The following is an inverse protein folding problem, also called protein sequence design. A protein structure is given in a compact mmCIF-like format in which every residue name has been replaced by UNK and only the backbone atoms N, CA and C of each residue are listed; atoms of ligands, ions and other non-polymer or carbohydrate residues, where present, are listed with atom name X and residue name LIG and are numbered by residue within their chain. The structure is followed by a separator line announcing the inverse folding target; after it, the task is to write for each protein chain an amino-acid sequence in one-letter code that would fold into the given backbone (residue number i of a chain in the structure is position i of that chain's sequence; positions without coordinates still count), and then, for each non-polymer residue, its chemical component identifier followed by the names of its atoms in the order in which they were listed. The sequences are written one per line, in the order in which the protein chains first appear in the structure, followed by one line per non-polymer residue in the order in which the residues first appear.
data_IF_056163308506
#
_entry.id   IF_056163308506
#
_cell.length_a   1.000
_cell.length_b   1.000
_cell.length_c   1.000
_cell.angle_alpha   90.00
_cell.angle_beta   90.00
_cell.angle_gamma   90.00
#
_symmetry.space_group_name_H-M   'P 1'
#
loop_
_entity.id
_entity.type
_entity.pdbx_description
1 polymer ?
#
# COMPACT_ATOMS: atom_id res chain seq x y z
N UNK A 1 27.48 20.89 11.56
CA UNK A 1 27.34 19.67 12.70
C UNK A 1 25.65 19.08 12.37
N UNK A 2 25.24 18.04 12.38
CA UNK A 2 23.94 17.66 12.65
C UNK A 2 23.74 17.57 14.24
N UNK A 3 22.38 17.43 14.60
CA UNK A 3 22.07 18.09 16.02
C UNK A 3 21.11 17.58 16.39
N UNK A 4 20.46 16.75 17.14
CA UNK A 4 19.01 16.22 18.28
C UNK A 4 17.66 16.88 17.31
N UNK A 5 17.00 16.56 16.65
CA UNK A 5 15.45 17.00 16.33
C UNK A 5 14.74 18.30 16.82
N UNK A 6 15.02 17.90 18.14
CA UNK A 6 14.17 19.02 19.19
C UNK A 6 15.32 20.25 18.85
N UNK A 7 16.78 20.09 19.52
CA UNK A 7 17.67 21.08 19.25
C UNK A 7 17.68 22.04 18.07
N UNK A 8 17.60 21.17 16.59
CA UNK A 8 17.06 21.85 15.42
C UNK A 8 16.00 22.60 15.51
N UNK A 9 14.72 21.89 15.76
CA UNK A 9 13.90 22.72 15.79
C UNK A 9 13.77 24.07 16.20
N UNK A 10 14.39 24.34 17.42
CA UNK A 10 14.29 25.26 18.38
C UNK A 10 15.31 26.26 17.53
N UNK A 11 16.33 26.17 17.07
CA UNK A 11 17.29 26.63 16.28
C UNK A 11 16.66 27.20 15.09
N UNK A 12 15.72 26.56 15.07
CA UNK A 12 15.46 26.67 13.25
C UNK A 12 13.84 27.85 13.82
N UNK A 13 13.48 27.85 15.47
CA UNK A 13 12.15 29.05 15.60
C UNK A 13 13.16 30.15 15.38
N UNK A 14 14.35 30.05 16.54
CA UNK A 14 14.90 31.42 16.97
C UNK A 14 15.03 31.97 16.06
N UNK A 15 15.47 31.20 14.53
CA UNK A 15 16.27 31.96 13.50
C UNK A 15 15.32 32.30 12.66
N UNK A 16 14.02 31.98 12.36
CA UNK A 16 12.80 32.18 11.51
C UNK A 16 11.65 33.17 12.60
N UNK A 17 11.69 33.44 13.42
CA UNK A 17 10.97 34.39 14.46
C UNK A 17 9.35 33.54 14.55
N UNK A 18 9.32 31.95 14.12
CA UNK A 18 7.93 31.79 14.03
C UNK A 18 7.88 30.44 14.63
N UNK A 19 6.70 30.16 16.02
CA UNK A 19 6.92 28.53 16.62
C UNK A 19 6.78 27.71 15.52
N UNK A 20 6.34 27.83 14.26
CA UNK A 20 6.31 26.65 13.38
C UNK A 20 7.49 27.01 12.20
N UNK A 21 8.32 26.56 12.34
CA UNK A 21 9.53 27.66 11.39
C UNK A 21 8.88 27.24 9.85
N UNK A 22 8.83 25.67 9.74
CA UNK A 22 8.32 24.90 8.52
C UNK A 22 6.95 24.36 8.71
N UNK A 23 6.00 24.96 7.86
CA UNK A 23 4.59 24.25 7.82
C UNK A 23 4.15 23.00 7.80
N UNK A 24 3.60 22.15 7.94
CA UNK A 24 2.95 20.98 7.45
C UNK A 24 3.23 20.68 6.40
N UNK A 25 3.55 20.26 5.61
CA UNK A 25 3.78 20.02 4.05
C UNK A 25 4.77 20.20 3.17
N UNK A 26 5.38 21.55 3.77
CA UNK A 26 6.41 22.24 2.77
C UNK A 26 7.06 21.71 2.24
N UNK A 27 7.87 20.27 2.49
CA UNK A 27 8.65 19.52 1.80
C UNK A 27 8.18 18.14 1.21
N UNK A 28 6.93 18.01 1.42
CA UNK A 28 6.06 16.83 0.84
C UNK A 28 6.00 16.48 -0.49
N UNK A 29 6.38 17.12 -1.47
CA UNK A 29 6.93 16.45 -2.95
C UNK A 29 8.05 16.18 -2.92
N UNK A 30 8.99 16.33 -1.64
CA UNK A 30 10.78 15.81 -2.03
C UNK A 30 10.63 14.36 -1.25
N UNK A 31 10.13 14.44 -0.34
CA UNK A 31 9.80 13.20 0.31
C UNK A 31 9.10 12.05 -0.16
N UNK A 32 7.98 12.61 -0.88
CA UNK A 32 7.65 12.22 -2.13
C UNK A 32 7.98 10.76 -3.01
N UNK A 33 9.27 11.27 -3.85
CA UNK A 33 10.29 10.52 -4.32
C UNK A 33 11.03 9.57 -3.23
N UNK A 34 10.89 9.42 -1.94
CA UNK A 34 11.66 8.34 -1.32
C UNK A 34 10.46 7.86 -0.10
N UNK A 35 9.32 6.55 -0.62
CA UNK A 35 8.16 6.67 0.17
C UNK A 35 8.68 5.41 0.82
N UNK A 36 10.21 4.48 1.13
CA UNK A 36 10.42 3.61 1.82
C UNK A 36 10.94 4.48 2.91
N UNK A 37 11.74 5.64 2.79
CA UNK A 37 12.12 6.63 3.90
C UNK A 37 10.49 6.65 4.89
N UNK A 38 9.82 7.79 4.38
CA UNK A 38 8.67 8.05 4.83
C UNK A 38 8.17 7.02 5.93
N UNK A 39 8.24 5.51 5.11
CA UNK A 39 7.40 4.30 5.63
C UNK A 39 8.41 4.38 6.98
N UNK A 40 9.64 4.73 6.94
CA UNK A 40 10.32 4.39 8.61
C UNK A 40 10.40 5.37 9.47
N UNK A 41 9.45 6.77 8.79
CA UNK A 41 9.72 7.56 9.75
C UNK A 41 8.58 7.80 10.79
N UNK A 42 8.75 8.71 12.02
CA UNK A 42 7.66 7.92 12.89
C UNK A 42 7.79 9.66 13.78
N UNK A 43 6.58 10.41 13.80
CA UNK A 43 6.43 11.74 14.52
C UNK A 43 6.84 11.28 15.73
N UNK A 44 6.09 10.49 16.55
CA UNK A 44 5.97 10.20 17.43
C UNK A 44 7.79 9.92 17.89
N UNK A 45 8.38 9.43 17.58
CA UNK A 45 10.06 9.68 18.00
C UNK A 45 10.45 10.56 17.89
N UNK A 46 10.22 11.45 17.15
CA UNK A 46 10.87 12.72 16.50
C UNK A 46 10.11 13.77 17.22
N UNK A 47 9.72 14.00 18.30
CA UNK A 47 9.16 15.11 19.46
C UNK A 47 8.13 15.78 18.44
N UNK A 48 6.95 14.89 17.82
CA UNK A 48 5.87 15.52 17.22
C UNK A 48 5.90 16.00 16.26
N UNK A 49 7.41 16.12 15.71
CA UNK A 49 7.60 16.99 14.25
C UNK A 49 7.44 16.03 13.44
N UNK A 50 6.39 16.04 12.13
CA UNK A 50 6.33 15.82 10.91
C UNK A 50 7.13 15.75 9.74
N UNK A 51 7.51 14.56 9.01
CA UNK A 51 8.48 14.50 8.17
C UNK A 51 8.68 15.62 6.83
N UNK A 52 7.30 16.18 6.41
CA UNK A 52 7.04 17.18 5.72
C UNK A 52 7.29 18.04 6.15
N UNK A 53 8.14 18.67 7.44
CA UNK A 53 8.39 19.96 7.95
C UNK A 53 9.77 19.65 8.42
N UNK A 54 10.79 18.83 7.68
CA UNK A 54 12.32 18.71 7.45
C UNK A 54 13.13 18.59 6.17
N UNK A 55 13.20 19.54 5.93
CA UNK A 55 14.20 19.51 4.04
C UNK A 55 15.04 18.16 3.93
N UNK A 56 15.40 17.57 2.98
CA UNK A 56 16.12 16.67 2.44
C UNK A 56 17.82 16.97 2.62
N UNK A 57 17.80 17.68 2.80
CA UNK A 57 19.68 18.64 3.35
C UNK A 57 20.13 18.96 4.81
N UNK A 58 18.92 18.41 5.77
CA UNK A 58 18.85 19.29 7.02
C UNK A 58 19.86 18.47 7.42
N UNK A 59 20.95 19.31 8.37
CA UNK A 59 21.48 18.72 8.90
C UNK A 59 20.98 18.18 10.94
N UNK A 60 20.05 17.07 10.61
CA UNK A 60 19.64 16.93 11.75
C UNK A 60 19.51 15.56 11.81
N UNK A 61 19.86 14.81 13.32
CA UNK A 61 19.68 14.18 14.15
C UNK A 61 18.38 13.24 14.00
N UNK A 62 17.49 11.79 12.86
CA UNK A 62 16.09 11.74 13.04
C UNK A 62 16.30 9.92 13.39
N UNK A 63 15.38 9.73 14.58
CA UNK A 63 15.23 8.55 14.94
C UNK A 63 14.41 7.94 13.72
N UNK A 64 14.95 6.67 13.33
CA UNK A 64 14.42 6.10 11.93
C UNK A 64 13.75 4.60 12.97
N UNK A 65 12.73 4.30 12.30
CA UNK A 65 12.40 2.53 12.29
C UNK A 65 12.51 1.74 11.04
N UNK A 66 12.90 0.64 10.79
CA UNK A 66 12.64 -0.01 9.64
C UNK A 66 11.36 -1.17 9.98
N UNK A 67 11.76 -1.68 8.89
CA UNK A 67 10.35 -2.94 8.66
C UNK A 67 10.61 -4.13 9.44
N UNK A 68 12.04 -4.16 10.15
CA UNK A 68 12.56 -5.45 10.68
C UNK A 68 12.08 -5.10 12.59
N UNK A 69 12.06 -3.78 13.01
CA UNK A 69 11.23 -3.18 14.00
C UNK A 69 12.65 -2.46 14.59
N UNK A 70 13.93 -2.24 13.76
CA UNK A 70 15.10 -1.51 14.76
C UNK A 70 15.06 -0.26 14.24
N UNK A 71 15.30 0.49 15.23
CA UNK A 71 15.49 1.80 15.65
C UNK A 71 17.05 2.56 15.40
N UNK A 72 17.08 3.28 14.77
CA UNK A 72 18.31 4.09 14.84
C UNK A 72 18.42 5.45 14.02
N UNK A 73 19.54 6.31 14.16
CA UNK A 73 20.08 7.31 14.53
C UNK A 73 20.50 7.85 12.88
N UNK A 74 20.18 8.24 11.91
CA UNK A 74 20.53 9.17 10.83
C UNK A 74 20.10 10.28 10.35
N UNK A 75 21.37 11.34 9.76
CA UNK A 75 20.67 12.16 8.84
C UNK A 75 19.39 11.76 8.03
N UNK A 76 19.09 13.20 7.72
CA UNK A 76 17.79 12.73 5.94
C UNK A 76 18.99 12.89 4.73
N UNK A 77 20.41 12.83 4.92
CA UNK A 77 21.50 12.63 4.11
C UNK A 77 22.07 11.43 3.70
N UNK A 78 22.27 10.68 5.17
CA UNK A 78 22.97 9.22 5.36
C UNK A 78 21.81 8.41 5.05
N UNK A 79 20.29 8.77 5.73
CA UNK A 79 19.99 7.67 5.44
C UNK A 79 19.17 7.67 3.64
N UNK A 80 18.98 8.33 3.05
CA UNK A 80 19.28 8.60 1.44
C UNK A 80 20.37 7.66 0.93
N UNK A 81 21.86 8.14 1.25
CA UNK A 81 23.18 7.71 0.42
C UNK A 81 23.55 5.93 1.26
N UNK A 82 22.45 6.17 1.86
CA UNK A 82 22.88 4.04 2.62
C UNK A 82 24.29 3.83 2.55
N UNK A 83 25.07 4.47 3.76
CA UNK A 83 26.43 4.03 3.94
C UNK A 83 26.88 2.78 4.33
N UNK A 84 27.51 2.06 3.88
CA UNK A 84 27.66 0.32 3.78
C UNK A 84 26.45 -0.58 3.32
N UNK A 85 26.08 -0.38 2.43
CA UNK A 85 24.54 -0.92 2.06
C UNK A 85 25.48 -2.15 0.69
N UNK A 86 25.08 -2.93 0.87
CA UNK A 86 25.83 -4.26 -0.25
C UNK A 86 24.65 -3.98 -1.89
N UNK A 87 25.16 -4.45 -2.83
CA UNK A 87 24.23 -3.98 -4.10
C UNK A 87 22.69 -4.68 -4.10
N UNK A 88 21.88 -4.90 -2.72
CA UNK A 88 20.59 -5.50 -2.37
C UNK A 88 20.03 -4.44 -3.18
N UNK A 89 19.46 -3.77 -3.96
CA UNK A 89 18.96 -2.75 -5.00
C UNK A 89 17.53 -3.12 -4.57
N UNK A 90 16.70 -3.16 -2.81
CA UNK A 90 15.33 -3.46 -2.60
C UNK A 90 14.86 -3.39 -1.31
N UNK A 91 15.86 -3.38 -0.37
CA UNK A 91 15.83 -3.38 1.16
C UNK A 91 15.64 -1.79 1.43
N UNK A 92 14.59 -1.46 2.12
CA UNK A 92 14.49 -0.33 3.43
C UNK A 92 16.14 0.31 3.88
N UNK A 93 16.48 0.58 3.96
CA UNK A 93 18.02 0.84 4.68
C UNK A 93 17.92 1.12 6.29
N UNK A 94 18.68 0.37 6.82
CA UNK A 94 19.07 0.16 8.37
C UNK A 94 20.25 -0.39 8.71
N UNK A 95 21.23 0.17 9.90
CA UNK A 95 22.71 0.11 10.10
C UNK A 95 22.72 -1.87 9.95
N UNK A 96 21.76 -2.20 11.30
CA UNK A 96 22.28 -3.38 11.44
C UNK A 96 21.39 -4.21 10.97
N UNK A 97 20.43 -3.99 9.94
CA UNK A 97 20.04 -5.02 9.05
C UNK A 97 21.39 -5.27 7.66
N UNK A 98 21.69 -3.98 7.65
CA UNK A 98 23.26 -4.05 6.61
C UNK A 98 24.18 -5.08 7.31
N UNK A 99 24.70 -5.23 8.22
CA UNK A 99 25.84 -6.03 9.26
C UNK A 99 25.25 -7.61 9.28
N UNK A 100 23.88 -7.65 9.56
CA UNK A 100 23.36 -8.77 9.98
C UNK A 100 23.34 -9.17 8.00
N UNK A 101 23.19 -8.48 7.10
CA UNK A 101 23.64 -8.89 5.64
C UNK A 101 24.73 -9.31 5.35
N UNK A 102 25.94 -9.24 5.73
CA UNK A 102 27.32 -8.81 5.57
C UNK A 102 27.96 -10.00 6.39
N UNK A 103 27.48 -10.27 7.63
CA UNK A 103 27.67 -11.61 8.45
C UNK A 103 27.29 -12.81 7.81
N UNK A 104 26.20 -13.00 6.94
CA UNK A 104 26.01 -14.05 6.12
C UNK A 104 27.32 -14.91 5.04
N UNK A 105 28.10 -16.02 5.43
CA UNK A 105 28.71 -16.16 4.42
C UNK A 105 28.59 -16.06 2.98
N UNK A 106 29.28 -15.50 2.03
CA UNK A 106 29.66 -15.60 0.55
C UNK A 106 30.20 -17.17 -0.03
N UNK A 107 28.85 -18.19 0.65
CA UNK A 107 28.95 -19.57 0.40
C UNK A 107 28.54 -19.73 -1.44
N UNK A 108 29.82 -19.86 -2.02
CA UNK A 108 29.48 -20.36 -3.52
C UNK A 108 27.84 -20.65 -4.21
N UNK A 109 27.18 -20.01 -5.04
CA UNK A 109 26.41 -19.81 -5.02
C UNK A 109 24.89 -21.39 -5.02
N UNK A 110 24.54 -21.69 -4.09
CA UNK A 110 23.78 -22.25 -3.42
C UNK A 110 22.39 -21.81 -4.71
N UNK A 111 22.00 -22.50 -5.34
CA UNK A 111 20.64 -22.15 -6.32
C UNK A 111 19.80 -21.38 -5.07
N UNK A 112 19.54 -20.39 -4.99
CA UNK A 112 18.59 -19.60 -4.34
C UNK A 112 17.62 -20.93 -3.81
N UNK A 113 17.84 -21.48 -2.58
CA UNK A 113 16.43 -22.72 -2.29
C UNK A 113 15.10 -22.05 -3.37
N UNK A 114 14.76 -22.51 -4.04
CA UNK A 114 13.63 -22.15 -4.57
C UNK A 114 12.71 -22.47 -3.33
N UNK A 115 12.14 -21.68 -3.03
CA UNK A 115 10.37 -21.71 -1.88
C UNK A 115 9.98 -22.91 -2.72
N UNK A 116 10.39 -23.57 -2.21
CA UNK A 116 9.44 -25.06 -3.07
C UNK A 116 8.12 -24.46 -2.72
N UNK A 117 7.36 -23.51 -3.59
CA UNK A 117 6.06 -23.11 -4.12
C UNK A 117 5.14 -24.35 -3.49
N UNK A 118 4.50 -24.88 -2.29
CA UNK A 118 3.80 -25.75 -2.21
C UNK A 118 3.25 -25.91 -3.54
N UNK A 119 2.13 -27.30 -3.55
CA UNK A 119 1.61 -27.74 -4.53
C UNK A 119 0.73 -26.85 -5.04
N UNK A 120 0.36 -25.76 -6.29
CA UNK A 120 -0.58 -25.04 -6.63
C UNK A 120 -2.01 -25.92 -6.11
N UNK A 121 -2.77 -24.89 -5.79
CA UNK A 121 -4.13 -25.33 -5.88
C UNK A 121 -4.81 -25.75 -6.77
N UNK A 122 -5.31 -27.00 -7.05
CA UNK A 122 -6.00 -28.12 -8.09
C UNK A 122 -7.62 -27.27 -8.69
N UNK A 123 -8.27 -26.61 -7.39
CA UNK A 123 -9.22 -26.32 -7.62
C UNK A 123 -9.31 -24.97 -8.37
N UNK A 124 -8.54 -24.02 -9.00
CA UNK A 124 -8.49 -23.32 -9.60
C UNK A 124 -8.74 -23.78 -11.53
N UNK A 125 -9.45 -23.28 -11.80
CA UNK A 125 -10.02 -23.88 -13.28
C UNK A 125 -9.05 -23.44 -14.42
N UNK A 126 -8.82 -24.14 -15.37
CA UNK A 126 -8.03 -23.54 -16.43
C UNK A 126 -8.46 -22.86 -17.40
N UNK A 127 -8.57 -21.13 -16.98
CA UNK A 127 -9.42 -20.72 -17.65
C UNK A 127 -7.89 -19.37 -18.30
N UNK A 128 -8.63 -18.66 -19.04
CA UNK A 128 -7.20 -17.65 -19.82
C UNK A 128 -6.99 -16.36 -18.49
N UNK A 129 -5.63 -15.82 -18.16
CA UNK A 129 -5.38 -15.32 -17.15
C UNK A 129 -6.34 -13.54 -17.90
N UNK A 130 -6.88 -13.00 -16.17
CA UNK A 130 -8.04 -12.45 -16.48
C UNK A 130 -9.40 -12.52 -16.52
N UNK A 131 -9.53 -13.82 -16.83
CA UNK A 131 -11.15 -14.06 -16.75
C UNK A 131 -11.63 -14.58 -15.33
N UNK A 132 -13.10 -13.76 -14.98
CA UNK A 132 -13.66 -13.72 -13.93
C UNK A 132 -14.56 -15.02 -13.67
N UNK A 133 -14.35 -15.68 -12.80
CA UNK A 133 -14.93 -16.71 -12.52
C UNK A 133 -15.65 -17.02 -11.23
N UNK A 134 -16.59 -18.01 -10.31
CA UNK A 134 -16.50 -18.31 -9.22
C UNK A 134 -15.89 -19.04 -8.80
N UNK A 135 -15.08 -19.09 -8.03
CA UNK A 135 -13.74 -19.81 -7.00
C UNK A 135 -14.95 -20.69 -5.66
N UNK A 136 -14.44 -21.76 -5.88
CA UNK A 136 -15.08 -22.11 -4.64
C UNK A 136 -13.51 -22.25 -3.34
N UNK A 137 -12.83 -21.57 -3.60
CA UNK A 137 -11.27 -21.52 -2.50
C UNK A 137 -11.62 -19.87 -2.33
N UNK A 138 -12.49 -18.73 -2.77
CA UNK A 138 -12.37 -17.83 -2.04
C UNK A 138 -13.04 -17.65 -1.04
N UNK A 139 -12.14 -16.64 0.00
CA UNK A 139 -13.13 -16.52 1.29
C UNK A 139 -14.04 -16.35 1.36
N UNK A 140 -14.87 -16.62 2.51
CA UNK A 140 -16.19 -16.22 2.91
C UNK A 140 -15.97 -14.59 3.54
N UNK A 141 -16.92 -13.60 2.53
CA UNK A 141 -16.97 -12.59 3.08
C UNK A 141 -16.80 -12.17 4.48
N UNK A 142 -15.85 -11.29 5.25
CA UNK A 142 -15.05 -11.36 6.68
C UNK A 142 -16.25 -10.18 7.05
N UNK A 143 -16.92 -9.70 6.50
CA UNK A 143 -17.46 -8.38 7.43
C UNK A 143 -18.96 -8.17 6.83
N UNK A 144 -19.82 -7.64 6.87
CA UNK A 144 -20.92 -6.70 6.32
C UNK A 144 -20.89 -5.55 5.56
N UNK A 145 -19.49 -4.89 5.76
CA UNK A 145 -19.46 -3.94 4.69
C UNK A 145 -19.45 -4.29 3.61
N UNK A 146 -18.93 -5.11 2.71
CA UNK A 146 -18.58 -5.70 1.67
C UNK A 146 -20.92 -5.41 0.81
N UNK A 147 -21.16 -6.54 1.46
CA UNK A 147 -22.41 -6.68 1.20
C UNK A 147 -23.35 -5.01 0.80
N UNK A 148 -22.43 -4.49 1.96
CA UNK A 148 -23.39 -2.88 2.13
C UNK A 148 -22.83 -1.70 1.10
N UNK A 149 -21.80 -2.29 0.38
CA UNK A 149 -21.13 -1.82 -0.77
C UNK A 149 -22.05 -1.90 -1.68
N UNK A 150 -21.77 -3.13 -2.33
CA UNK A 150 -22.46 -3.94 -3.31
C UNK A 150 -23.92 -3.85 -3.28
N UNK A 151 -24.52 -3.87 -1.92
CA UNK A 151 -26.30 -2.81 -2.16
C UNK A 151 -26.65 -1.58 -2.58
N UNK A 152 -25.58 -0.90 -2.26
CA UNK A 152 -25.50 0.54 -2.52
C UNK A 152 -24.87 0.83 -4.11
N UNK A 153 -24.25 0.19 -4.32
CA UNK A 153 -23.72 0.37 -6.05
C UNK A 153 -24.90 -0.67 -6.81
N UNK A 154 -25.63 -1.36 -6.46
CA UNK A 154 -26.71 -2.29 -7.42
C UNK A 154 -27.69 -1.21 -7.58
N UNK A 155 -27.74 0.03 -6.62
CA UNK A 155 -28.90 1.22 -7.08
C UNK A 155 -28.89 1.86 -7.80
N UNK A 156 -27.44 2.08 -8.32
CA UNK A 156 -26.73 2.95 -9.57
C UNK A 156 -26.34 1.99 -10.41
N UNK A 157 -25.61 1.16 -10.72
CA UNK A 157 -25.40 0.51 -11.17
C UNK A 157 -25.92 -0.85 -11.38
N UNK A 158 -26.39 -1.98 -13.02
CA UNK A 158 -26.38 -3.05 -13.60
C UNK A 158 -25.20 -3.73 -13.65
N UNK A 159 -25.12 -4.75 -13.14
CA UNK A 159 -23.52 -5.32 -13.37
C UNK A 159 -23.93 -7.02 -12.96
N UNK A 160 -23.11 -7.98 -13.91
CA UNK A 160 -22.53 -9.42 -13.18
C UNK A 160 -22.05 -10.01 -12.04
N UNK A 161 -23.17 -9.64 -10.42
CA UNK A 161 -21.73 -9.76 -9.43
C UNK A 161 -21.97 -11.47 -9.05
N UNK A 162 -22.24 -12.39 -9.87
CA UNK A 162 -21.77 -14.08 -10.34
C UNK A 162 -20.43 -14.10 -9.49
N UNK A 163 -19.22 -13.50 -10.37
CA UNK A 163 -17.67 -14.18 -10.10
C UNK A 163 -17.17 -13.17 -8.82
N UNK A 164 -16.45 -14.11 -8.55
CA UNK A 164 -16.17 -13.54 -6.86
C UNK A 164 -14.03 -13.66 -6.86
N UNK A 165 -13.70 -14.20 -8.37
CA UNK A 165 -12.11 -14.70 -8.83
C UNK A 165 -12.03 -14.04 -9.83
N UNK A 166 -10.36 -13.84 -10.02
CA UNK A 166 -9.69 -13.32 -11.30
C UNK A 166 -8.53 -14.36 -11.54
N UNK A 167 -8.83 -14.51 -12.78
CA UNK A 167 -7.26 -15.80 -12.96
C UNK A 167 -6.42 -15.09 -13.04
N UNK A 168 -5.11 -15.50 -12.34
CA UNK A 168 -4.06 -14.71 -12.53
C UNK A 168 -2.92 -15.86 -13.58
N UNK A 169 -2.31 -14.72 -14.01
CA UNK A 169 -0.85 -15.18 -14.58
C UNK A 169 0.20 -15.82 -13.91
N UNK A 170 0.29 -15.41 -12.35
CA UNK A 170 1.63 -15.78 -11.62
C UNK A 170 0.64 -16.44 -10.21
N UNK A 171 1.22 -17.21 -9.50
CA UNK A 171 0.64 -17.29 -7.84
C UNK A 171 0.43 -16.10 -6.95
N UNK A 172 -0.71 -16.40 -6.73
CA UNK A 172 -1.17 -15.30 -5.49
C UNK A 172 -0.83 -16.14 -4.48
N UNK A 173 0.15 -16.35 -3.32
CA UNK A 173 0.54 -17.63 -2.39
C UNK A 173 0.55 -18.97 -3.35
N UNK A 174 -0.34 -20.01 -2.92
CA UNK A 174 -0.30 -21.30 -3.74
C UNK A 174 -1.90 -21.07 -4.47
N UNK A 175 -2.50 -19.98 -5.23
CA UNK A 175 -3.39 -20.07 -5.80
C UNK A 175 -3.23 -19.57 -7.10
N UNK A 176 -3.69 -19.57 -8.33
CA UNK A 176 -3.68 -18.98 -9.59
C UNK A 176 -4.82 -18.21 -9.82
N UNK A 177 -4.94 -17.85 -8.80
CA UNK A 177 -6.51 -16.80 -8.92
C UNK A 177 -6.17 -15.41 -7.99
N UNK A 178 -6.81 -14.52 -7.76
CA UNK A 178 -7.39 -13.31 -6.53
C UNK A 178 -8.77 -13.26 -6.56
N UNK A 179 -8.78 -12.90 -5.24
CA UNK A 179 -10.43 -12.72 -4.56
C UNK A 179 -10.66 -11.12 -4.21
N UNK A 180 -10.87 -10.21 -4.90
CA UNK A 180 -11.40 -9.23 -5.10
C UNK A 180 -12.43 -8.83 -3.91
N UNK A 181 -13.15 -7.75 -3.21
CA UNK A 181 -14.55 -7.80 -2.91
C UNK A 181 -15.35 -7.42 -3.67
N UNK A 182 -15.61 -6.74 -4.47
CA UNK A 182 -16.59 -6.82 -5.76
C UNK A 182 -15.32 -6.95 -7.23
N UNK A 183 -16.11 -7.47 -8.03
CA UNK A 183 -16.13 -7.57 -9.41
C UNK A 183 -16.87 -7.06 -10.26
N UNK A 184 -16.20 -6.02 -11.44
CA UNK A 184 -17.26 -5.46 -12.42
C UNK A 184 -16.17 -6.26 -13.88
N UNK A 185 -17.18 -7.28 -14.03
CA UNK A 185 -16.36 -7.74 -15.24
C UNK A 185 -15.94 -7.19 -16.22
N UNK A 186 -17.07 -6.58 -17.45
CA UNK A 186 -17.28 -6.41 -18.38
C UNK A 186 -16.42 -4.86 -18.07
N UNK A 187 -16.26 -4.14 -17.19
CA UNK A 187 -15.48 -2.96 -17.16
C UNK A 187 -14.06 -3.61 -16.45
N UNK A 188 -13.94 -4.41 -16.47
CA UNK A 188 -12.26 -5.45 -15.83
C UNK A 188 -12.13 -4.51 -14.56
N UNK A 189 -12.99 -4.05 -14.07
CA UNK A 189 -12.64 -3.16 -12.56
C UNK A 189 -12.85 -4.09 -11.36
N UNK A 190 -11.92 -4.15 -10.32
CA UNK A 190 -11.73 -4.93 -8.80
C UNK A 190 -11.96 -3.68 -8.07
N UNK A 191 -13.28 -4.26 -7.12
CA UNK A 191 -12.71 -3.61 -6.11
C UNK A 191 -12.31 -4.13 -4.65
N UNK A 192 -11.95 -3.60 -3.87
CA UNK A 192 -10.89 -4.08 -2.23
C UNK A 192 -11.73 -3.09 -1.56
N UNK A 193 -12.11 -3.71 -0.31
CA UNK A 193 -12.65 -2.87 0.85
C UNK A 193 -12.02 -3.12 2.01
N UNK A 194 -10.87 -1.97 2.75
CA UNK A 194 -10.55 -2.19 3.65
C UNK A 194 -11.19 -1.42 4.77
N UNK A 195 -11.46 -2.47 5.89
CA UNK A 195 -12.38 -2.31 6.97
C UNK A 195 -10.97 -2.35 7.98
N UNK A 196 -10.70 -1.46 9.09
CA UNK A 196 -9.84 -1.34 10.20
C UNK A 196 -11.09 -2.27 11.26
N UNK A 197 -11.14 -3.73 11.17
CA UNK A 197 -10.91 -4.74 11.57
C UNK A 197 -11.23 -4.56 12.93
N UNK A 198 -11.71 -5.37 14.02
CA UNK A 198 -12.06 -5.34 15.17
C UNK A 198 -11.24 -4.64 16.44
N UNK A 199 -10.02 -4.93 15.73
CA UNK A 199 -8.25 -4.49 16.82
C UNK A 199 -7.59 -3.83 15.93
N UNK A 200 -7.94 -2.89 14.93
CA UNK A 200 -6.85 -2.34 14.41
C UNK A 200 -5.39 -2.15 14.03
N UNK A 201 -5.23 -3.36 13.65
CA UNK A 201 -3.89 -3.92 12.97
C UNK A 201 -4.08 -4.36 11.65
N UNK A 202 -5.52 -4.83 11.30
CA UNK A 202 -5.23 -4.77 9.60
C UNK A 202 -4.69 -3.69 8.96
N UNK A 203 -4.43 -3.50 8.10
CA UNK A 203 -3.45 -2.73 6.97
C UNK A 203 -2.32 -2.09 7.19
N UNK A 204 -1.25 -2.44 8.19
CA UNK A 204 0.15 -1.99 8.36
C UNK A 204 1.35 -3.50 8.02
N UNK A 205 2.42 -2.32 7.56
CA UNK A 205 3.52 -3.67 7.51
C UNK A 205 3.12 -4.31 6.52
N UNK A 206 3.40 -5.75 6.99
CA UNK A 206 3.45 -7.31 5.87
C UNK A 206 2.16 -7.08 5.08
N UNK A 207 0.91 -7.04 5.43
CA UNK A 207 0.13 -6.99 4.95
C UNK A 207 0.05 -6.22 4.14
N UNK A 208 0.43 -4.84 3.69
CA UNK A 208 0.26 -3.99 2.39
C UNK A 208 1.09 -4.44 1.82
N UNK A 209 2.08 -4.85 1.76
CA UNK A 209 3.45 -5.61 0.79
C UNK A 209 2.59 -6.52 0.01
N UNK A 210 1.64 -7.32 0.70
CA UNK A 210 0.83 -8.67 0.51
C UNK A 210 -0.22 -7.88 -0.53
N UNK A 211 -1.06 -7.12 -0.02
CA UNK A 211 -2.03 -6.79 -0.74
C UNK A 211 -1.93 -5.50 -2.50
N UNK A 212 -0.20 -4.65 -1.95
CA UNK A 212 0.49 -4.16 -3.41
C UNK A 212 0.66 -5.33 -4.25
N UNK A 213 0.88 -6.61 -3.79
CA UNK A 213 1.31 -7.82 -4.39
C UNK A 213 -0.01 -8.14 -5.27
N UNK A 214 -1.01 -8.26 -4.70
CA UNK A 214 -2.14 -8.85 -5.01
C UNK A 214 -2.91 -7.72 -5.99
N UNK A 215 -2.86 -6.27 -5.89
CA UNK A 215 -3.29 -5.21 -6.61
C UNK A 215 -2.31 -5.24 -8.02
N UNK A 216 -0.56 -5.68 -7.96
CA UNK A 216 -0.14 -5.49 -9.04
C UNK A 216 -0.22 -7.06 -9.58
N UNK A 217 -0.41 -8.03 -9.56
CA UNK A 217 -0.77 -9.53 -9.97
C UNK A 217 -2.27 -9.29 -11.17
N UNK A 218 -3.44 -8.70 -9.85
CA UNK A 218 -4.78 -8.17 -10.88
C UNK A 218 -4.53 -7.17 -12.09
N UNK A 219 -3.60 -6.12 -11.67
CA UNK A 219 -3.57 -5.36 -13.05
C UNK A 219 -2.89 -5.99 -14.15
N UNK A 220 -1.73 -6.89 -13.90
CA UNK A 220 -1.04 -7.68 -14.80
C UNK A 220 -1.98 -8.97 -15.56
N UNK A 221 -3.11 -8.45 -14.86
CA UNK A 221 -4.30 -9.50 -15.95
C UNK A 221 -4.63 -8.88 -16.36
N UNK A 222 -4.84 -7.40 -16.71
CA UNK A 222 -5.67 -6.49 -17.31
C UNK A 222 -6.54 -5.59 -16.69
N UNK A 223 -6.78 -6.02 -15.14
CA UNK A 223 -7.78 -5.05 -14.33
C UNK A 223 -7.17 -4.01 -14.01
N UNK A 224 -7.92 -3.07 -13.36
CA UNK A 224 -7.74 -1.74 -12.94
C UNK A 224 -8.26 -2.42 -11.03
N UNK A 225 -7.27 -1.81 -10.32
CA UNK A 225 -8.02 -2.09 -9.03
C UNK A 225 -7.84 -0.86 -8.32
N UNK A 226 -9.63 -0.65 -7.96
CA UNK A 226 -10.09 0.47 -6.75
C UNK A 226 -10.02 0.41 -5.25
N UNK A 227 -9.33 0.55 -3.91
CA UNK A 227 -9.09 0.24 -3.36
C UNK A 227 -9.94 1.52 -2.36
N UNK A 228 -11.11 1.38 -1.50
CA UNK A 228 -11.88 1.81 -0.56
C UNK A 228 -11.45 1.85 0.55
N UNK A 229 -10.76 2.18 1.10
CA UNK A 229 -9.99 2.60 2.70
C UNK A 229 -10.76 3.34 3.94
N UNK A 230 -11.50 2.14 4.50
CA UNK A 230 -12.25 3.24 5.63
C UNK A 230 -11.63 3.38 6.92
N UNK A 231 -12.02 4.95 7.12
CA UNK A 231 -11.19 5.81 7.97
C UNK A 231 -10.77 4.58 9.36
N UNK A 232 -9.43 5.25 9.89
CA UNK A 232 -8.61 6.14 9.54
C UNK A 232 -7.57 5.90 8.67
N UNK A 233 -8.04 4.61 7.37
CA UNK A 233 -7.34 4.15 7.03
C UNK A 233 -6.69 5.42 5.17
N UNK A 234 -5.36 5.68 5.15
CA UNK A 234 -4.89 6.39 3.91
C UNK A 234 -4.69 5.43 2.77
N UNK A 235 -5.34 6.45 1.70
CA UNK A 235 -4.82 6.25 0.18
C UNK A 235 -3.65 5.70 -0.30
N UNK A 236 -3.34 4.66 -0.91
CA UNK A 236 -2.03 4.22 -1.33
C UNK A 236 -1.58 4.36 -2.72
N UNK A 237 -3.06 3.58 -3.40
CA UNK A 237 -3.41 4.03 -4.90
C UNK A 237 -4.05 5.38 -5.28
N UNK A 238 -3.51 5.56 -6.60
CA UNK A 238 -3.87 7.15 -7.42
C UNK A 238 -5.57 6.98 -7.72
N UNK A 239 -6.23 5.67 -7.20
CA UNK A 239 -7.35 5.70 -7.24
C UNK A 239 -7.88 5.76 -6.58
N UNK A 240 -7.40 5.24 -5.30
CA UNK A 240 -7.88 4.91 -3.86
C UNK A 240 -8.94 5.75 -3.48
N UNK A 241 -9.79 5.78 -2.84
CA UNK A 241 -11.09 6.25 -1.88
C UNK A 241 -11.19 6.21 -0.61
N UNK A 242 -10.88 7.44 0.41
CA UNK A 242 -10.90 6.91 1.75
C UNK A 242 -12.35 7.81 1.84
N UNK A 243 -12.93 6.78 2.93
CA UNK A 243 -14.50 7.06 3.46
C UNK A 243 -14.70 6.77 5.36
N UNK A 244 -15.64 7.36 5.78
CA UNK A 244 -15.66 7.47 7.14
C UNK A 244 -16.42 5.82 7.80
N UNK A 245 -17.30 5.72 6.29
CA UNK A 245 -17.68 3.95 6.42
C UNK A 245 -18.87 4.17 5.17
N UNK A 246 -19.19 3.21 4.46
CA UNK A 246 -20.08 2.19 3.79
C UNK A 246 -21.47 3.54 3.86
N UNK A 247 -21.50 4.76 2.22
CA UNK A 247 -22.84 5.21 2.57
C UNK A 247 -22.83 5.30 1.00
N UNK A 248 -23.76 5.97 0.88
CA UNK A 248 -24.87 6.14 -0.50
C UNK A 248 -23.41 7.03 -1.79
N UNK A 249 -22.92 8.38 -0.70
CA UNK A 249 -21.94 9.24 -1.07
C UNK A 249 -20.40 8.29 -1.38
N UNK A 250 -20.66 7.69 -1.15
CA UNK A 250 -18.83 6.51 -1.11
C UNK A 250 -19.06 5.75 -2.53
N UNK A 251 -20.74 5.15 -2.88
CA UNK A 251 -20.84 3.98 -4.07
C UNK A 251 -21.14 5.62 -5.21
N UNK A 252 -21.63 6.78 -4.71
CA UNK A 252 -21.61 7.37 -5.71
C UNK A 252 -19.91 8.51 -6.95
N UNK A 253 -19.24 8.69 -5.10
CA UNK A 253 -17.89 8.57 -5.76
C UNK A 253 -17.33 7.38 -6.66
N UNK A 254 -17.42 5.85 -6.10
CA UNK A 254 -17.12 4.96 -7.01
C UNK A 254 -17.47 4.95 -8.47
N UNK A 255 -18.67 4.77 -8.70
CA UNK A 255 -18.87 5.25 -9.96
C UNK A 255 -18.44 6.52 -10.91
N UNK A 256 -17.93 7.77 -10.26
CA UNK A 256 -17.04 8.62 -10.26
C UNK A 256 -15.94 7.81 -10.75
N UNK A 257 -15.31 7.26 -10.11
CA UNK A 257 -13.84 6.80 -10.39
C UNK A 257 -13.86 5.68 -11.21
N UNK A 258 -14.90 4.83 -11.40
CA UNK A 258 -14.98 4.14 -12.81
C UNK A 258 -14.81 4.54 -13.74
N UNK A 259 -15.64 6.06 -13.99
CA UNK A 259 -15.96 6.85 -14.83
C UNK A 259 -14.59 7.54 -15.38
N UNK A 260 -13.63 7.71 -14.81
CA UNK A 260 -12.27 7.94 -14.53
C UNK A 260 -11.39 6.96 -15.46
N UNK A 261 -11.64 5.59 -14.56
CA UNK A 261 -10.51 4.62 -15.32
C UNK A 261 -10.83 4.26 -16.67
N UNK A 262 -11.89 4.24 -16.92
CA UNK A 262 -12.48 3.24 -18.00
C UNK A 262 -13.96 4.46 -19.24
N UNK A 263 -13.43 5.39 -19.14
CA UNK A 263 -14.42 6.47 -19.70
C UNK A 263 -15.94 6.65 -19.34
N UNK A 264 -16.67 7.72 -19.54
CA UNK A 264 -18.01 7.62 -18.95
C UNK A 264 -19.03 7.26 -20.12
N UNK A 265 -18.90 7.06 -20.79
CA UNK A 265 -19.65 6.30 -21.97
C UNK A 265 -19.68 4.92 -21.54
N UNK A 266 -18.66 4.16 -21.36
CA UNK A 266 -18.26 2.74 -20.87
C UNK A 266 -19.26 2.41 -19.44
N UNK A 267 -19.34 3.47 -18.51
CA UNK A 267 -19.61 3.13 -16.97
C UNK A 267 -21.27 3.42 -17.65
N UNK A 268 -21.30 4.76 -17.79
CA UNK A 268 -23.37 5.01 -18.11
C UNK A 268 -24.28 4.21 -18.32
N UNK A 269 -23.59 3.06 -19.62
CA UNK A 269 -24.72 1.81 -20.31
C UNK A 269 -24.62 1.26 -19.06
N UNK A 270 -24.42 1.37 -17.96
CA UNK A 270 -24.58 0.29 -16.97
C UNK A 270 -25.44 0.80 -16.03
N UNK A 271 -25.37 2.03 -15.66
CA UNK A 271 -26.40 2.49 -15.04
C UNK A 271 -27.90 2.70 -15.08
N UNK A 272 -28.25 2.75 -14.22
CA UNK A 272 -29.79 2.18 -13.60
C UNK A 272 -31.20 3.58 -14.00
#
# INVERSE_FOLDING_TARGET
MPEPVDAWWERRRASTGRDVPYAVGRYFHEWHRYPVLVKQYHSDLNHGIVLSQVPLAADVWIQWQCDAGHRFIATPEEQRMRPGAGKRRRSTWCPRCAEAALERPVGTGAPSRKRKVGPLCTKTPDLPPGEAFVSICAPKPASAAEPALQQKLAKRLVWDATPNAIRLKEPFFDHLEAWPDLILADLRIAVELDTVGRYGLEHSGRREAVDERKDRLIRRAGWEVVRVRLDPLPPIGPFDLTAASVSNALADRLVDRFREIRGSLFVDAYLR
#
